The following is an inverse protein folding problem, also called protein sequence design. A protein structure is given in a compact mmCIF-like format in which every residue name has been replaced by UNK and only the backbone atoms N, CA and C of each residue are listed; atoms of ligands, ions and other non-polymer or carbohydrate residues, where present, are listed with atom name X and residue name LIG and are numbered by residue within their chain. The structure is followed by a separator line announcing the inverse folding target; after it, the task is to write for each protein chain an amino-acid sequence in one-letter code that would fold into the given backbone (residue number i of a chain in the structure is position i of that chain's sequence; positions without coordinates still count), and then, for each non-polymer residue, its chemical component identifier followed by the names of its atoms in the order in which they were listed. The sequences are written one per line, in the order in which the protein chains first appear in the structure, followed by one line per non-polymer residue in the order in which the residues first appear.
data_IF_473535811476
#
_entry.id   IF_473535811476
#
_cell.length_a   1.000
_cell.length_b   1.000
_cell.length_c   1.000
_cell.angle_alpha   90.00
_cell.angle_beta   90.00
_cell.angle_gamma   90.00
#
_symmetry.space_group_name_H-M   'P 1'
#
loop_
_entity.id
_entity.type
_entity.pdbx_description
1 polymer ?
#
# COMPACT_ATOMS: atom_id res chain seq x y z
N UNK A 1 -2.81 6.86 37.39
CA UNK A 1 -2.25 8.63 36.75
C UNK A 1 -0.82 8.53 35.57
N UNK A 2 0.26 7.90 36.02
CA UNK A 2 1.28 7.49 35.23
C UNK A 2 1.29 6.99 33.81
N UNK A 3 -0.22 6.32 33.44
CA UNK A 3 0.09 6.02 31.95
C UNK A 3 -0.62 7.08 31.53
N UNK A 4 -1.37 7.71 31.72
CA UNK A 4 -2.15 9.17 31.23
C UNK A 4 -0.95 9.70 30.23
N UNK A 5 -0.36 10.23 30.62
CA UNK A 5 0.99 10.64 29.33
C UNK A 5 1.63 10.04 28.64
N UNK A 6 1.87 9.15 28.31
CA UNK A 6 2.49 7.70 27.52
C UNK A 6 0.86 7.83 26.20
N UNK A 7 0.05 7.46 26.90
CA UNK A 7 -1.26 7.27 26.49
C UNK A 7 -1.48 8.72 25.36
N UNK A 8 -1.21 10.11 25.88
CA UNK A 8 -1.32 10.99 24.92
C UNK A 8 -0.45 11.33 24.23
N UNK A 9 0.60 11.23 24.47
CA UNK A 9 1.65 10.54 23.42
C UNK A 9 1.79 10.19 22.42
N UNK A 10 1.20 8.96 22.48
CA UNK A 10 1.27 7.71 21.18
C UNK A 10 -0.50 8.02 20.65
N UNK A 11 -1.53 8.58 21.35
CA UNK A 11 -2.78 8.46 20.39
C UNK A 11 -2.73 9.51 19.37
N UNK A 12 -1.11 10.45 18.86
CA UNK A 12 -1.13 11.42 18.32
C UNK A 12 -2.49 12.38 18.29
N UNK A 13 -3.01 12.92 19.44
CA UNK A 13 -4.27 13.60 19.47
C UNK A 13 -3.74 15.35 19.54
N UNK A 14 -2.31 14.80 20.38
CA UNK A 14 -1.98 16.42 20.64
C UNK A 14 -1.27 16.91 19.70
N UNK A 15 -1.11 16.05 17.81
CA UNK A 15 -0.63 16.34 16.75
C UNK A 15 -1.84 16.74 15.77
N UNK A 16 -2.91 16.37 15.43
CA UNK A 16 -4.05 17.11 15.76
C UNK A 16 -4.81 18.14 15.92
N UNK A 17 -4.20 18.64 17.29
CA UNK A 17 -4.56 19.32 17.92
C UNK A 17 -3.88 20.76 17.62
N UNK A 18 -2.28 20.31 17.52
CA UNK A 18 -1.62 21.42 17.19
C UNK A 18 -1.94 21.57 15.55
N UNK A 19 -1.92 21.07 14.29
CA UNK A 19 -2.34 20.98 13.19
C UNK A 19 -3.46 22.09 12.98
N UNK A 20 -4.56 21.75 13.82
CA UNK A 20 -6.00 21.94 13.97
C UNK A 20 -5.73 23.81 13.87
N UNK A 21 -4.72 23.99 14.82
CA UNK A 21 -4.15 25.93 15.25
C UNK A 21 -3.53 26.06 14.54
N UNK A 22 -2.71 25.57 13.97
CA UNK A 22 -0.93 26.35 13.44
C UNK A 22 -1.68 26.33 11.53
N UNK A 23 -2.90 24.94 11.06
CA UNK A 23 -2.87 25.46 9.44
C UNK A 23 -4.52 24.76 9.60
N UNK A 24 -5.58 24.76 10.33
CA UNK A 24 -7.01 24.83 9.71
C UNK A 24 -7.39 23.58 9.65
N UNK A 25 -6.77 22.58 9.71
CA UNK A 25 -6.62 21.17 9.02
C UNK A 25 -5.80 20.41 10.36
N UNK A 26 -6.53 18.99 10.05
CA UNK A 26 -5.72 18.10 10.76
C UNK A 26 -4.47 16.93 10.17
N UNK A 27 -4.79 17.30 8.77
CA UNK A 27 -3.55 16.88 8.13
C UNK A 27 -2.20 17.62 8.22
N UNK A 28 -1.65 18.67 8.74
CA UNK A 28 -0.85 19.16 8.67
C UNK A 28 -0.83 20.49 7.73
N UNK A 29 0.27 20.93 7.20
CA UNK A 29 0.59 22.18 6.82
C UNK A 29 0.37 22.16 4.98
N UNK A 30 -0.47 22.67 4.50
CA UNK A 30 -0.68 22.87 3.03
C UNK A 30 0.21 22.16 2.26
N UNK A 31 1.32 22.93 1.63
CA UNK A 31 2.43 22.25 1.28
C UNK A 31 2.89 20.66 1.11
N UNK A 32 2.93 20.47 2.82
CA UNK A 32 3.17 19.18 3.05
C UNK A 32 1.97 18.25 2.53
N UNK A 33 0.72 18.34 3.04
CA UNK A 33 -0.52 17.56 2.10
C UNK A 33 -0.31 17.46 0.48
N UNK A 34 0.40 18.71 -0.11
CA UNK A 34 0.07 18.58 -1.28
C UNK A 34 1.23 17.64 -2.37
N UNK A 35 1.97 17.81 -1.59
CA UNK A 35 3.30 16.61 -1.74
C UNK A 35 2.91 15.55 -1.72
N UNK A 36 2.13 14.88 -1.17
CA UNK A 36 1.33 14.12 -0.79
C UNK A 36 0.17 13.49 -1.78
N UNK A 37 -0.57 13.70 -2.05
CA UNK A 37 -1.41 13.85 -3.45
C UNK A 37 -1.02 14.01 -4.69
N UNK A 38 -1.61 13.32 -5.23
CA UNK A 38 -1.93 13.79 -7.36
C UNK A 38 -3.34 14.06 -7.42
N UNK A 39 -2.71 14.84 -8.71
CA UNK A 39 -3.84 15.35 -9.09
C UNK A 39 -4.36 14.40 -10.47
N UNK A 40 -3.98 13.64 -10.91
CA UNK A 40 -4.18 12.50 -12.23
C UNK A 40 -5.33 11.83 -12.21
N UNK A 41 -6.29 12.30 -11.33
CA UNK A 41 -7.11 11.52 -11.40
C UNK A 41 -7.47 9.96 -11.53
N UNK A 42 -8.22 9.45 -12.28
CA UNK A 42 -8.64 8.15 -12.35
C UNK A 42 -7.47 7.05 -13.13
N UNK A 43 -6.34 8.00 -14.01
CA UNK A 43 -5.18 7.19 -14.11
C UNK A 43 -4.19 7.40 -13.62
N UNK A 44 -4.22 8.34 -12.61
CA UNK A 44 -3.08 8.27 -11.11
C UNK A 44 -3.49 7.39 -10.21
N UNK A 45 -4.55 7.01 -9.81
CA UNK A 45 -5.48 6.22 -8.96
C UNK A 45 -5.02 4.46 -9.91
N UNK A 46 -5.32 4.18 -11.10
CA UNK A 46 -5.10 3.52 -11.56
C UNK A 46 -3.31 2.49 -12.04
N UNK A 47 -3.00 3.65 -12.05
CA UNK A 47 -1.06 3.62 -11.76
C UNK A 47 -0.85 3.17 -10.81
N UNK A 48 -1.38 3.66 -9.57
CA UNK A 48 -1.09 3.48 -7.75
C UNK A 48 -1.36 2.13 -7.60
N UNK A 49 -2.24 1.76 -8.14
CA UNK A 49 -3.09 0.22 -8.31
C UNK A 49 -2.11 -0.74 -8.85
N UNK A 50 -2.10 -0.55 -10.32
CA UNK A 50 -0.80 -1.51 -10.95
C UNK A 50 0.56 -1.66 -9.97
N UNK A 51 1.23 -0.12 -9.89
CA UNK A 51 2.50 -0.22 -8.87
C UNK A 51 2.13 -1.17 -8.27
N UNK A 52 1.31 -0.65 -7.04
CA UNK A 52 1.00 -1.59 -5.68
C UNK A 52 0.79 -3.33 -6.11
N UNK A 53 -0.17 -3.57 -7.20
CA UNK A 53 0.15 -4.75 -7.60
C UNK A 53 1.16 -5.68 -7.50
N UNK A 54 2.62 -4.95 -8.53
CA UNK A 54 3.37 -5.04 -9.01
C UNK A 54 4.69 -5.58 -7.77
N UNK A 55 4.60 -4.34 -6.66
CA UNK A 55 5.69 -4.75 -5.31
C UNK A 55 4.76 -5.89 -4.33
N UNK A 56 3.35 -6.09 -4.38
CA UNK A 56 2.66 -6.78 -3.92
C UNK A 56 3.76 -8.48 -2.90
N UNK A 57 4.29 -8.39 -4.47
CA UNK A 57 4.78 -10.31 -4.32
C UNK A 57 6.06 -10.08 -3.15
N UNK A 58 6.57 -8.95 -3.10
CA UNK A 58 7.53 -9.05 -2.06
C UNK A 58 8.10 -9.69 -1.30
N UNK A 59 9.26 -11.01 -2.16
CA UNK A 59 9.41 -12.35 -1.56
C UNK A 59 10.90 -12.45 -0.58
N UNK A 60 10.86 -10.74 -0.54
CA UNK A 60 12.69 -10.84 0.19
C UNK A 60 13.52 -10.93 -0.69
N UNK A 61 14.80 -10.53 -0.32
CA UNK A 61 15.87 -10.38 -0.64
C UNK A 61 16.77 -11.78 -1.13
N UNK A 62 16.16 -12.56 -0.50
CA UNK A 62 16.39 -14.40 -0.26
C UNK A 62 16.34 -14.71 -1.92
N UNK A 63 14.92 -14.54 -2.17
CA UNK A 63 14.03 -14.93 -3.58
C UNK A 63 15.18 -14.43 -4.62
N UNK A 64 15.28 -13.25 -4.52
CA UNK A 64 16.17 -12.48 -5.43
C UNK A 64 17.84 -13.53 -5.45
N UNK A 65 18.12 -13.29 -4.26
CA UNK A 65 19.84 -14.32 -4.47
C UNK A 65 19.53 -15.77 -4.51
N UNK A 66 18.34 -16.35 -4.59
CA UNK A 66 18.33 -17.53 -5.11
C UNK A 66 17.59 -17.88 -6.47
N UNK A 67 17.25 -16.51 -7.28
CA UNK A 67 17.29 -16.81 -8.50
C UNK A 67 18.32 -16.00 -9.53
N UNK A 68 19.33 -14.79 -9.04
CA UNK A 68 20.50 -14.94 -9.29
C UNK A 68 21.30 -15.86 -9.65
N UNK A 69 21.47 -17.06 -8.35
CA UNK A 69 22.05 -18.14 -9.09
C UNK A 69 21.36 -18.91 -10.01
N UNK A 70 20.27 -19.15 -9.63
CA UNK A 70 19.49 -20.07 -10.48
C UNK A 70 19.44 -20.05 -12.69
N UNK A 71 18.97 -18.70 -12.60
CA UNK A 71 18.72 -17.85 -13.71
C UNK A 71 19.37 -16.76 -14.02
N UNK A 72 20.37 -16.30 -13.17
CA UNK A 72 21.19 -15.38 -13.55
C UNK A 72 20.60 -13.85 -13.37
N UNK A 73 19.25 -13.94 -13.44
CA UNK A 73 18.96 -12.63 -12.47
C UNK A 73 17.90 -12.60 -11.27
N UNK A 74 17.80 -11.19 -10.54
CA UNK A 74 16.86 -10.95 -9.85
C UNK A 74 15.34 -11.29 -10.09
N UNK A 75 14.64 -11.72 -10.00
CA UNK A 75 13.14 -11.79 -9.90
C UNK A 75 12.43 -10.48 -9.58
N UNK A 76 12.62 -9.32 -8.38
CA UNK A 76 12.26 -8.51 -8.29
C UNK A 76 12.71 -7.81 -10.01
N UNK A 77 13.39 -7.50 -10.54
CA UNK A 77 14.53 -7.14 -11.78
C UNK A 77 13.43 -7.60 -13.01
N UNK A 78 12.85 -8.65 -12.80
CA UNK A 78 12.19 -9.28 -14.03
C UNK A 78 10.77 -8.84 -13.96
N UNK A 79 9.91 -8.64 -12.42
CA UNK A 79 8.66 -7.93 -12.74
C UNK A 79 9.01 -6.62 -12.49
N UNK A 80 10.01 -5.70 -12.40
CA UNK A 80 10.47 -4.40 -12.90
C UNK A 80 10.31 -4.04 -14.42
N UNK A 81 11.14 -4.96 -15.19
CA UNK A 81 11.05 -4.84 -16.49
C UNK A 81 9.95 -5.47 -17.61
N UNK A 82 8.87 -6.35 -16.50
CA UNK A 82 7.87 -6.35 -16.73
C UNK A 82 7.03 -5.41 -16.76
N UNK A 83 6.48 -4.87 -16.01
CA UNK A 83 6.22 -2.92 -15.37
C UNK A 83 6.68 -2.16 -16.15
N UNK A 84 7.64 -1.85 -16.57
CA UNK A 84 8.40 -0.77 -17.57
C UNK A 84 8.17 -1.36 -19.29
N UNK A 85 7.56 -2.55 -19.34
CA UNK A 85 7.74 -3.00 -20.72
C UNK A 85 6.12 -2.85 -21.22
N UNK A 86 5.28 -3.23 -19.98
CA UNK A 86 3.78 -3.01 -20.25
C UNK A 86 2.90 -2.58 -19.59
N UNK A 87 3.17 -1.87 -18.70
CA UNK A 87 2.38 -0.73 -17.91
C UNK A 87 3.05 0.72 -17.53
N UNK A 88 4.39 0.93 -17.67
CA UNK A 88 4.84 2.06 -17.98
C UNK A 88 4.82 3.24 -18.84
N UNK A 89 4.28 2.19 -20.22
CA UNK A 89 3.91 3.29 -21.24
C UNK A 89 2.62 3.74 -21.69
N UNK A 90 1.62 2.73 -20.94
CA UNK A 90 0.61 3.26 -20.80
C UNK A 90 -0.11 3.95 -19.54
N UNK A 91 0.65 4.41 -18.32
CA UNK A 91 0.38 5.43 -17.53
C UNK A 91 1.41 6.27 -17.39
N UNK A 92 2.29 6.23 -17.69
CA UNK A 92 3.57 6.63 -17.49
C UNK A 92 3.97 7.24 -16.02
N UNK A 93 4.30 8.31 -16.12
CA UNK A 93 4.44 9.40 -14.59
C UNK A 93 3.10 9.54 -13.66
N UNK A 94 1.94 9.54 -14.37
CA UNK A 94 0.50 9.47 -13.54
C UNK A 94 0.80 8.81 -12.18
N UNK A 95 0.33 9.49 -11.37
CA UNK A 95 0.01 9.44 -9.79
C UNK A 95 1.18 9.35 -9.48
N UNK A 96 2.61 9.47 -9.58
CA UNK A 96 3.96 9.23 -9.21
C UNK A 96 3.96 10.65 -8.49
N UNK A 97 5.06 10.83 -7.15
CA UNK A 97 5.19 11.58 -6.45
C UNK A 97 6.83 11.91 -6.68
N UNK A 98 7.79 12.32 -5.49
CA UNK A 98 8.87 12.67 -6.07
C UNK A 98 10.24 11.22 -6.47
N UNK A 99 9.11 10.23 -5.88
CA UNK A 99 10.28 8.77 -6.39
C UNK A 99 9.20 8.17 -7.44
N UNK A 100 10.54 7.67 -8.56
CA UNK A 100 9.91 6.89 -9.84
C UNK A 100 9.46 5.61 -8.69
N UNK A 101 8.87 4.63 -9.56
CA UNK A 101 8.26 3.36 -8.84
C UNK A 101 9.65 2.32 -9.49
N UNK A 102 10.11 1.86 -8.28
CA UNK A 102 11.33 0.75 -8.51
C UNK A 102 10.79 -0.27 -7.13
N UNK A 103 11.04 -1.43 -8.01
CA UNK A 103 11.16 -3.05 -7.15
C UNK A 103 11.72 -3.04 -6.04
N UNK A 104 12.20 -2.80 -5.01
CA UNK A 104 12.67 -3.47 -4.25
C UNK A 104 12.83 -4.11 -2.78
N UNK A 105 13.07 -5.18 -3.15
CA UNK A 105 12.58 -6.85 -2.45
C UNK A 105 13.85 -6.27 -1.25
N UNK A 106 13.88 -5.57 -0.22
CA UNK A 106 14.80 -5.42 0.66
C UNK A 106 14.29 -5.40 2.36
N UNK A 107 14.55 -6.19 3.31
CA UNK A 107 14.21 -5.98 4.56
C UNK A 107 14.38 -5.28 5.33
N UNK A 108 13.27 -3.74 4.56
CA UNK A 108 13.56 -1.91 5.59
C UNK A 108 12.01 -1.84 5.45
N UNK A 109 11.60 -1.14 7.04
CA UNK A 109 11.10 -0.62 7.52
C UNK A 109 10.07 0.02 6.52
N UNK A 110 10.77 0.98 5.44
CA UNK A 110 10.14 1.81 4.81
C UNK A 110 9.78 1.49 3.29
N UNK A 111 10.31 0.20 2.70
CA UNK A 111 10.06 -0.13 1.44
C UNK A 111 9.89 -1.60 1.38
N UNK A 112 9.87 -2.42 2.50
CA UNK A 112 8.98 -3.77 2.52
C UNK A 112 8.15 -3.90 2.58
N UNK A 113 7.53 -4.75 1.30
CA UNK A 113 6.48 -5.12 0.67
C UNK A 113 4.90 -5.79 1.91
N UNK A 114 4.06 -6.39 1.22
CA UNK A 114 2.99 -6.85 2.16
C UNK A 114 3.79 -8.63 2.14
N UNK A 115 4.76 -9.07 1.53
CA UNK A 115 5.42 -10.75 1.71
C UNK A 115 4.62 -11.65 1.25
N UNK A 116 5.42 -12.31 0.71
CA UNK A 116 4.69 -13.57 -0.16
C UNK A 116 3.53 -14.01 1.02
N UNK A 117 3.27 -14.23 2.19
CA UNK A 117 1.86 -14.54 2.59
C UNK A 117 0.92 -13.86 2.38
N UNK A 118 0.48 -12.96 2.35
CA UNK A 118 -0.49 -11.46 1.85
C UNK A 118 -0.55 -11.86 0.40
N UNK A 119 0.66 -11.91 -0.30
CA UNK A 119 -0.01 -11.75 -2.10
C UNK A 119 -0.42 -13.39 -2.09
N UNK A 120 0.43 -14.64 -1.56
CA UNK A 120 -0.50 -15.84 -1.95
C UNK A 120 -1.72 -16.90 -1.30
N UNK A 121 -1.53 -15.64 -0.01
CA UNK A 121 -2.59 -16.14 0.62
C UNK A 121 -3.79 -15.38 0.86
N UNK A 122 -3.63 -14.17 1.57
CA UNK A 122 -4.45 -12.98 1.74
C UNK A 122 -5.19 -12.78 0.22
N UNK A 123 -4.80 -12.40 -0.66
CA UNK A 123 -4.99 -11.90 -2.03
C UNK A 123 -5.88 -12.76 -2.60
N UNK A 124 -5.74 -14.15 -2.51
CA UNK A 124 -6.41 -14.96 -3.29
C UNK A 124 -8.02 -15.27 -2.56
N UNK A 125 -7.36 -15.26 -0.75
CA UNK A 125 -8.87 -15.58 -0.04
C UNK A 125 -10.25 -14.59 -0.13
N UNK A 126 -9.13 -13.73 -0.66
CA UNK A 126 -10.03 -12.32 -1.25
C UNK A 126 -11.03 -11.96 -2.43
N UNK A 127 -10.33 -12.80 -2.95
CA UNK A 127 -10.52 -12.99 -4.31
C UNK A 127 -11.85 -13.86 -4.39
N UNK A 128 -11.35 -14.75 -3.73
CA UNK A 128 -11.97 -16.27 -3.01
C UNK A 128 -13.59 -15.72 -2.31
N UNK A 129 -13.40 -15.02 -1.41
CA UNK A 129 -14.68 -14.16 -0.61
C UNK A 129 -15.71 -13.12 -1.29
N UNK A 130 -14.92 -12.88 -2.43
CA UNK A 130 -15.65 -12.10 -3.11
C UNK A 130 -16.73 -12.90 -4.28
N UNK A 131 -16.02 -14.00 -4.84
CA UNK A 131 -16.98 -14.45 -5.65
C UNK A 131 -18.18 -15.98 -5.00
N UNK A 132 -17.32 -16.41 -3.68
CA UNK A 132 -18.13 -17.32 -2.98
C UNK A 132 -18.80 -17.24 -1.23
N UNK A 133 -18.18 -15.91 -1.31
CA UNK A 133 -18.32 -15.59 0.32
C UNK A 133 -19.62 -15.50 1.08
N UNK A 134 -20.34 -15.15 2.06
CA UNK A 134 -21.66 -14.70 2.30
C UNK A 134 -22.17 -13.29 1.91
N UNK A 135 -22.89 -12.71 2.08
CA UNK A 135 -22.79 -11.27 1.62
C UNK A 135 -22.36 -10.09 2.74
N UNK A 136 -22.26 -10.80 4.22
CA UNK A 136 -21.37 -9.23 4.98
C UNK A 136 -19.80 -9.62 4.42
N UNK A 137 -19.47 -11.20 4.51
CA UNK A 137 -18.51 -10.82 3.91
C UNK A 137 -18.06 -10.18 2.79
N UNK A 138 -18.69 -10.74 1.70
CA UNK A 138 -18.36 -9.61 0.48
C UNK A 138 -18.10 -8.11 0.78
N UNK A 139 -19.18 -8.26 1.43
CA UNK A 139 -19.24 -6.21 2.04
C UNK A 139 -18.19 -5.73 2.45
N UNK A 140 -17.50 -5.88 3.50
CA UNK A 140 -16.41 -6.02 4.06
C UNK A 140 -15.14 -6.06 2.73
N UNK A 141 -15.18 -6.82 2.02
CA UNK A 141 -13.96 -7.12 1.11
C UNK A 141 -14.09 -5.87 0.13
N UNK A 142 -15.44 -5.81 0.05
CA UNK A 142 -15.57 -4.71 -1.25
C UNK A 142 -15.45 -3.32 -0.55
N UNK A 143 -15.56 -3.06 0.69
CA UNK A 143 -15.22 -1.62 1.55
C UNK A 143 -13.48 -1.64 1.78
N UNK A 144 -12.93 -2.91 1.72
CA UNK A 144 -11.34 -2.74 1.77
C UNK A 144 -10.82 -2.26 0.17
N UNK A 145 -11.69 -2.85 -0.94
CA UNK A 145 -11.30 -2.60 -2.18
C UNK A 145 -11.43 -1.35 -2.54
N UNK A 146 -12.59 -0.53 -2.06
CA UNK A 146 -12.88 1.02 -2.28
C UNK A 146 -11.79 1.58 -1.71
N UNK A 147 -11.82 1.74 -0.19
CA UNK A 147 -10.68 2.64 0.26
C UNK A 147 -9.19 2.14 0.00
N UNK A 148 -8.64 1.09 -0.78
CA UNK A 148 -7.52 0.90 -1.79
C UNK A 148 -7.26 1.84 -2.71
N UNK A 149 -9.14 2.08 -3.50
CA UNK A 149 -9.07 2.79 -4.48
C UNK A 149 -8.62 3.73 -3.81
N UNK A 150 -9.48 4.95 -2.78
CA UNK A 150 -9.08 6.08 -2.93
C UNK A 150 -7.80 6.29 -2.34
N UNK A 151 -7.28 5.84 -1.85
CA UNK A 151 -5.99 5.76 -1.23
C UNK A 151 -5.35 5.99 -2.08
N UNK A 152 -5.32 5.00 -3.50
CA UNK A 152 -4.36 5.14 -4.88
C UNK A 152 -4.96 6.37 -5.67
N UNK A 153 -6.23 6.45 -5.49
CA UNK A 153 -6.92 7.89 -6.02
C UNK A 153 -6.54 9.09 -5.31
N UNK A 154 -6.15 9.28 -4.08
CA UNK A 154 -5.71 10.56 -3.47
C UNK A 154 -4.59 10.73 -3.39
N UNK A 155 -3.47 9.20 -3.21
CA UNK A 155 -2.00 10.09 -2.35
C UNK A 155 -1.69 9.84 -3.86
N UNK A 156 -0.18 10.56 -3.93
CA UNK A 156 0.95 10.20 -4.81
C UNK A 156 2.05 8.39 -4.21
N UNK A 157 2.20 8.13 -5.31
CA UNK A 157 2.88 7.15 -5.14
C UNK A 157 4.31 6.92 -4.44
N UNK A 158 4.78 6.62 -3.56
CA UNK A 158 5.92 6.11 -2.70
C UNK A 158 6.10 5.03 -2.23
N UNK A 159 7.76 4.30 -2.21
CA UNK A 159 7.77 3.28 -1.79
C UNK A 159 7.67 2.37 -0.23
N UNK A 160 6.90 3.78 0.86
CA UNK A 160 6.52 3.75 2.05
C UNK A 160 4.93 3.64 2.19
N UNK A 161 4.25 3.67 1.06
CA UNK A 161 3.04 3.80 1.21
C UNK A 161 2.01 2.54 1.08
N UNK A 162 2.72 1.96 1.26
CA UNK A 162 1.96 -0.01 0.45
C UNK A 162 1.56 -0.03 1.58
N UNK A 163 1.99 0.81 3.31
CA UNK A 163 1.46 0.71 4.72
C UNK A 163 0.06 0.81 4.54
N UNK A 164 -0.50 1.90 3.83
CA UNK A 164 -1.89 2.09 3.81
C UNK A 164 -2.49 0.99 3.26
N UNK A 165 -2.31 -0.04 2.69
CA UNK A 165 -3.21 -1.26 2.13
C UNK A 165 -2.72 -2.39 3.00
N UNK A 166 -1.70 -2.28 3.71
CA UNK A 166 -1.96 -3.49 4.74
C UNK A 166 -2.81 -3.19 5.64
N UNK A 167 -2.96 -2.28 6.08
CA UNK A 167 -4.43 -1.68 7.01
C UNK A 167 -5.63 -2.15 6.36
N UNK A 168 -5.60 -2.07 5.06
CA UNK A 168 -7.28 -2.50 4.32
C UNK A 168 -6.75 -4.22 4.55
N UNK A 169 -6.20 -4.70 4.50
CA UNK A 169 -5.58 -6.31 4.53
C UNK A 169 -6.43 -7.06 6.24
N UNK A 170 -6.11 -6.33 6.74
CA UNK A 170 -5.92 -6.69 8.40
C UNK A 170 -6.70 -6.87 8.84
N UNK A 171 -8.23 -5.99 8.64
CA UNK A 171 -9.81 -6.39 9.21
C UNK A 171 -10.25 -7.66 8.62
N UNK A 172 -10.11 -8.23 7.88
CA UNK A 172 -10.93 -9.53 7.89
C UNK A 172 -10.49 -10.60 8.51
N UNK A 173 -8.83 -10.79 8.91
CA UNK A 173 -8.61 -12.05 9.87
C UNK A 173 -9.84 -12.09 11.44
N UNK A 174 -9.76 -11.06 11.94
CA UNK A 174 -10.63 -11.09 13.34
C UNK A 174 -12.30 -11.88 12.57
N UNK A 175 -12.64 -11.09 11.71
CA UNK A 175 -13.93 -11.76 11.50
C UNK A 175 -14.00 -13.57 11.20
N UNK A 176 -12.98 -13.77 10.48
CA UNK A 176 -12.69 -15.34 10.05
C UNK A 176 -12.61 -16.50 11.14
N UNK A 177 -12.13 -15.97 12.34
CA UNK A 177 -12.16 -16.90 13.56
C UNK A 177 -13.21 -16.58 14.46
N UNK A 178 -14.57 -16.26 13.97
CA UNK A 178 -15.82 -16.11 14.99
C UNK A 178 -16.59 -17.42 14.39
N UNK A 179 -16.12 -18.11 13.61
CA UNK A 179 -17.00 -19.41 12.62
C UNK A 179 -16.19 -21.03 13.04
#
# INVERSE_FOLDING_TARGET
MMMVIPMLILSQVWLFIYNMIAWGGWTGSPGFVQNQQHDDGIMGATANLLRYLFECPDLLWLSDAASRYLIGQPLSGVLQWLYDTTIAPLVGDAGLGRYPFEIVWTTHEDTSGFGPMAFFVALPALGYVLLRGSALLRGIVLIQVVYVFFVAWQVTWSPWKYRFLLFALHLPHRVLLMH
#
